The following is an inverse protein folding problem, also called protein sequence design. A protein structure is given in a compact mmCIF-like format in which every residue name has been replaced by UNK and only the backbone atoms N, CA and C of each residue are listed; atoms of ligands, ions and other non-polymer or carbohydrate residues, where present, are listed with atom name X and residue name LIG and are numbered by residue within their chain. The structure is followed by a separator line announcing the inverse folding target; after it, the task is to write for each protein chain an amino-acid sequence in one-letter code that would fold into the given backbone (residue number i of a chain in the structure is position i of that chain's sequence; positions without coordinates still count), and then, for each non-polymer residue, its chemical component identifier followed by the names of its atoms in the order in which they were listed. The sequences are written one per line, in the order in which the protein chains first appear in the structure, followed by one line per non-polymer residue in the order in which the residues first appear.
data_IF_004243879547
#
_entry.id   IF_004243879547
#
_cell.length_a   1.000
_cell.length_b   1.000
_cell.length_c   1.000
_cell.angle_alpha   90.00
_cell.angle_beta   90.00
_cell.angle_gamma   90.00
#
_symmetry.space_group_name_H-M   'P 1'
#
loop_
_entity.id
_entity.type
_entity.pdbx_description
1 polymer ?
#
# COMPACT_ATOMS: atom_id res chain seq x y z
N UNK A 1 -5.87 29.69 -12.84
CA UNK A 1 -6.44 28.23 -12.19
C UNK A 1 -6.14 27.53 -13.21
N UNK A 2 -6.72 27.86 -14.51
CA UNK A 2 -6.26 26.99 -15.47
C UNK A 2 -5.14 26.09 -15.87
N UNK A 3 -4.13 26.87 -15.94
CA UNK A 3 -2.36 26.63 -16.15
C UNK A 3 -1.86 26.35 -14.88
N UNK A 4 -2.31 26.15 -14.20
CA UNK A 4 -1.67 25.32 -12.57
C UNK A 4 -2.37 24.13 -12.21
N UNK A 5 -3.67 24.14 -13.09
CA UNK A 5 -4.42 22.37 -12.36
C UNK A 5 -3.88 21.60 -13.94
N UNK A 6 -3.72 22.41 -15.11
CA UNK A 6 -3.39 21.59 -15.95
C UNK A 6 -1.91 21.04 -15.95
N UNK A 7 -1.11 21.66 -15.34
CA UNK A 7 0.19 20.74 -14.83
C UNK A 7 0.07 19.73 -13.57
N UNK A 8 0.47 18.39 -13.83
CA UNK A 8 0.28 17.46 -12.58
C UNK A 8 1.19 17.53 -11.33
N UNK A 9 2.35 18.14 -11.68
CA UNK A 9 3.43 18.40 -10.56
C UNK A 9 3.04 19.54 -9.64
N UNK A 10 2.77 20.62 -10.82
CA UNK A 10 2.04 21.61 -9.50
C UNK A 10 1.19 21.47 -8.55
N UNK A 11 -0.22 20.93 -9.16
CA UNK A 11 -1.24 20.17 -8.98
C UNK A 11 -0.93 19.36 -7.51
N UNK A 12 0.19 18.38 -7.64
CA UNK A 12 0.59 17.79 -6.53
C UNK A 12 1.42 18.57 -5.12
N UNK A 13 1.91 19.49 -6.11
CA UNK A 13 2.75 20.13 -4.50
C UNK A 13 1.78 21.03 -4.10
N UNK A 14 0.36 21.56 -4.36
CA UNK A 14 -0.22 22.32 -4.23
C UNK A 14 -1.58 21.16 -3.50
N UNK A 15 -1.40 20.07 -3.56
CA UNK A 15 -2.44 19.73 -2.92
C UNK A 15 -1.34 18.75 -1.65
N UNK A 16 -0.13 19.03 -1.84
CA UNK A 16 0.94 18.67 -0.23
C UNK A 16 0.91 20.24 0.27
N UNK A 17 0.67 20.92 0.33
CA UNK A 17 0.69 22.42 0.50
C UNK A 17 -0.49 22.87 1.50
N UNK A 18 -1.56 22.43 0.59
CA UNK A 18 -3.23 22.54 1.55
C UNK A 18 -3.33 21.52 2.48
N UNK A 19 -2.38 20.05 2.41
CA UNK A 19 -2.88 19.45 3.41
C UNK A 19 -2.11 19.18 4.65
N UNK A 20 -0.20 20.14 4.40
CA UNK A 20 0.64 20.67 5.27
C UNK A 20 -0.27 21.63 6.55
N UNK A 21 -0.53 22.94 4.86
CA UNK A 21 -1.49 23.83 6.21
C UNK A 21 -2.44 23.19 7.37
N UNK A 22 -3.30 22.29 6.45
CA UNK A 22 -4.44 22.01 7.68
C UNK A 22 -3.71 20.81 8.70
N UNK A 23 -2.50 20.11 8.81
CA UNK A 23 -2.61 19.61 9.56
C UNK A 23 -1.65 20.72 10.88
N UNK A 24 -0.59 21.47 9.93
CA UNK A 24 -0.35 22.38 10.91
C UNK A 24 -0.90 23.29 11.60
N UNK A 25 -2.29 23.57 11.24
CA UNK A 25 -3.76 24.62 11.79
C UNK A 25 -4.31 23.67 12.96
N UNK A 26 -4.58 22.52 11.88
CA UNK A 26 -4.86 21.94 13.44
C UNK A 26 -4.49 20.73 14.44
N UNK A 27 -3.20 20.83 14.20
CA UNK A 27 -2.10 20.23 15.38
C UNK A 27 -2.00 21.77 16.67
N UNK A 28 -1.74 22.58 15.93
CA UNK A 28 -1.77 23.82 16.82
C UNK A 28 -3.01 23.85 18.05
N UNK A 29 -4.58 23.51 17.45
CA UNK A 29 -5.44 23.67 18.08
C UNK A 29 -5.98 22.45 18.63
N UNK A 30 -5.29 21.75 18.34
CA UNK A 30 -5.12 20.39 19.39
C UNK A 30 -5.10 20.11 20.81
N UNK A 31 -5.25 19.61 21.52
CA UNK A 31 -5.68 19.78 23.36
C UNK A 31 -3.95 19.61 23.69
N UNK A 32 -3.36 18.50 23.05
CA UNK A 32 -2.15 18.29 23.45
C UNK A 32 -1.51 19.20 22.58
N UNK A 33 -1.52 20.01 21.29
CA UNK A 33 -0.49 20.36 20.61
C UNK A 33 -0.20 19.56 19.09
N UNK A 34 1.37 20.03 19.33
CA UNK A 34 2.02 18.76 18.71
C UNK A 34 3.15 17.59 19.58
N UNK A 35 1.91 16.88 20.42
CA UNK A 35 2.47 16.02 21.55
C UNK A 35 2.50 14.48 20.81
N UNK A 36 2.52 13.46 20.95
CA UNK A 36 2.86 12.06 20.76
C UNK A 36 1.99 11.44 19.83
N UNK A 37 0.25 12.20 20.03
CA UNK A 37 -1.00 11.61 19.53
C UNK A 37 -0.86 12.49 18.14
N UNK A 38 -0.45 14.07 17.75
CA UNK A 38 -0.36 14.35 16.49
C UNK A 38 0.45 13.29 15.88
N UNK A 39 1.62 13.20 16.13
CA UNK A 39 2.70 12.64 15.20
C UNK A 39 1.87 11.15 15.05
N UNK A 40 1.24 10.44 15.99
CA UNK A 40 0.49 9.51 15.77
C UNK A 40 -0.54 9.58 14.51
N UNK A 41 -1.46 10.88 14.42
CA UNK A 41 -2.00 11.25 13.44
C UNK A 41 -1.58 11.33 12.33
N UNK A 42 -0.58 12.01 12.18
CA UNK A 42 0.23 12.10 10.74
C UNK A 42 0.79 10.51 10.22
N UNK A 43 0.94 10.07 11.05
CA UNK A 43 1.66 8.64 10.44
C UNK A 43 0.54 7.78 10.28
N UNK A 44 -0.35 8.32 10.57
CA UNK A 44 -1.79 7.41 10.15
C UNK A 44 -2.33 8.45 9.02
N UNK A 45 -2.62 9.22 9.00
CA UNK A 45 -2.64 9.74 7.41
C UNK A 45 -1.83 9.27 6.19
N UNK A 46 -0.14 9.61 6.66
CA UNK A 46 0.57 9.25 5.90
C UNK A 46 0.21 7.97 5.21
N UNK A 47 0.10 6.48 5.93
CA UNK A 47 -0.18 4.97 6.07
C UNK A 47 -1.53 4.65 5.19
N UNK A 48 -2.87 5.75 5.63
CA UNK A 48 -4.29 5.81 4.89
C UNK A 48 -3.31 6.50 3.45
N UNK A 49 -2.83 7.40 3.58
CA UNK A 49 -2.98 7.67 1.67
C UNK A 49 -1.95 7.10 1.34
N UNK A 50 -0.76 6.74 1.48
CA UNK A 50 -0.10 5.55 0.81
C UNK A 50 -0.66 4.67 0.85
N UNK A 51 -1.59 4.01 1.94
CA UNK A 51 -2.35 2.41 1.05
C UNK A 51 -3.46 2.45 0.11
N UNK A 52 -4.16 3.73 -0.03
CA UNK A 52 -4.98 4.34 -0.75
C UNK A 52 -4.29 3.83 -2.29
N UNK A 53 -2.85 4.69 -2.51
CA UNK A 53 -2.53 4.25 -3.90
C UNK A 53 -1.98 2.77 -3.90
N UNK A 54 -1.52 2.38 -3.19
CA UNK A 54 -0.99 0.78 -3.32
C UNK A 54 -2.34 0.16 -3.53
N UNK A 55 -3.33 0.05 -2.63
CA UNK A 55 -4.52 -0.40 -3.10
C UNK A 55 -5.20 -0.09 -4.23
N UNK A 56 -5.24 1.14 -4.38
CA UNK A 56 -6.04 1.13 -5.41
C UNK A 56 -5.18 0.88 -6.78
N UNK A 57 -3.90 1.34 -7.21
CA UNK A 57 -3.01 0.19 -7.89
C UNK A 57 -3.52 -1.36 -8.04
N UNK A 58 -3.47 -1.81 -7.08
CA UNK A 58 -3.60 -3.52 -7.12
C UNK A 58 -4.93 -3.54 -7.93
N UNK A 59 -5.90 -3.12 -7.32
CA UNK A 59 -7.01 -2.71 -7.95
C UNK A 59 -7.20 -2.42 -9.83
N UNK A 60 -6.65 -1.37 -10.33
CA UNK A 60 -6.32 -1.59 -11.26
C UNK A 60 -6.12 -2.25 -11.98
N UNK A 61 -4.91 -3.04 -11.37
CA UNK A 61 -3.99 -3.91 -12.35
C UNK A 61 -4.87 -5.45 -12.63
N UNK A 62 -5.99 -5.61 -11.52
CA UNK A 62 -6.73 -6.86 -11.66
C UNK A 62 -7.79 -6.90 -12.07
N UNK A 63 -8.68 -5.50 -11.87
CA UNK A 63 -9.78 -5.17 -12.26
C UNK A 63 -9.80 -4.76 -13.61
N UNK A 64 -8.98 -4.15 -14.15
CA UNK A 64 -9.16 -3.23 -15.15
C UNK A 64 -7.42 -3.97 -16.60
N UNK A 65 -6.68 -3.86 -16.07
CA UNK A 65 -5.59 -4.03 -16.70
C UNK A 65 -5.10 -5.59 -17.41
N UNK A 66 -5.32 -6.37 -16.34
CA UNK A 66 -4.99 -7.74 -16.48
C UNK A 66 -6.04 -8.24 -17.30
N UNK A 67 -7.14 -7.96 -16.79
CA UNK A 67 -8.15 -8.46 -17.49
C UNK A 67 -8.46 -8.07 -18.94
N UNK A 68 -8.44 -6.21 -19.48
CA UNK A 68 -8.74 -6.36 -20.88
C UNK A 68 -7.61 -6.57 -21.98
N UNK A 69 -6.46 -6.60 -20.91
CA UNK A 69 -5.13 -7.03 -22.35
C UNK A 69 -4.92 -7.84 -22.87
N UNK A 70 -6.00 -9.39 -23.01
CA UNK A 70 -5.90 -9.97 -23.79
C UNK A 70 -6.87 -9.60 -25.04
N UNK A 71 -7.93 -8.43 -24.62
CA UNK A 71 -8.80 -8.03 -26.11
C UNK A 71 -7.93 -7.34 -26.55
N UNK A 72 -7.10 -6.61 -26.22
CA UNK A 72 -6.15 -5.39 -26.92
C UNK A 72 -5.57 -6.28 -28.03
N UNK A 73 -6.03 -5.34 -29.43
CA UNK A 73 -4.45 -6.06 -30.40
C UNK A 73 -3.29 -5.84 -30.23
N UNK A 74 -2.73 -6.68 -30.69
CA UNK A 74 -1.40 -6.90 -30.73
C UNK A 74 -0.77 -5.62 -30.56
N UNK A 75 -0.73 -5.35 -32.03
CA UNK A 75 0.15 -4.28 -32.12
C UNK A 75 -0.24 -3.08 -31.55
N UNK A 76 -1.16 -2.76 -30.28
CA UNK A 76 -1.28 -1.83 -29.44
C UNK A 76 -1.00 -2.59 -28.08
N UNK A 77 -0.90 -3.65 -27.73
CA UNK A 77 -0.22 -3.86 -26.30
C UNK A 77 1.17 -3.15 -26.26
N UNK A 78 1.96 -2.76 -26.87
CA UNK A 78 2.98 -2.02 -26.16
C UNK A 78 2.91 -0.69 -25.70
N UNK A 79 1.88 -0.26 -26.41
CA UNK A 79 1.83 1.21 -25.64
C UNK A 79 1.17 0.87 -23.95
N UNK A 80 0.77 0.01 -23.58
CA UNK A 80 0.72 -0.24 -22.28
C UNK A 80 1.66 -0.89 -21.23
N UNK A 81 2.68 -2.01 -22.59
CA UNK A 81 3.43 -2.33 -21.68
C UNK A 81 4.53 -1.83 -21.09
N UNK A 82 5.01 -0.69 -22.60
CA UNK A 82 6.11 0.05 -22.72
C UNK A 82 5.65 1.41 -21.90
N UNK A 83 4.81 1.82 -21.73
CA UNK A 83 4.18 3.38 -21.37
C UNK A 83 3.37 3.29 -19.87
N UNK A 84 2.68 2.36 -19.85
CA UNK A 84 1.42 2.40 -18.62
C UNK A 84 2.15 1.96 -17.68
N UNK A 85 2.43 0.04 -17.95
CA UNK A 85 2.57 -0.26 -16.75
C UNK A 85 4.19 -0.15 -15.77
N UNK A 86 4.74 0.37 -16.59
CA UNK A 86 6.34 0.66 -15.99
C UNK A 86 6.10 1.54 -14.70
N UNK A 87 5.42 3.03 -15.54
CA UNK A 87 4.80 3.97 -14.37
C UNK A 87 4.06 3.59 -13.57
N UNK A 88 2.69 2.84 -13.85
CA UNK A 88 1.81 2.31 -12.67
C UNK A 88 2.89 1.23 -11.59
N UNK A 89 3.23 0.56 -12.08
CA UNK A 89 4.03 -0.48 -11.22
C UNK A 89 5.45 0.60 -10.34
N UNK A 90 5.22 1.50 -10.95
CA UNK A 90 6.66 2.31 -9.97
C UNK A 90 5.98 2.94 -9.05
N UNK A 91 4.88 3.58 -9.03
CA UNK A 91 4.06 3.92 -7.54
C UNK A 91 3.30 2.72 -6.59
N UNK A 92 2.97 1.53 -7.91
CA UNK A 92 2.77 0.73 -6.49
C UNK A 92 3.70 0.09 -5.86
N UNK A 93 4.88 -0.13 -5.83
CA UNK A 93 5.88 -0.76 -5.29
C UNK A 93 6.31 0.13 -4.26
N UNK A 94 6.38 1.23 -4.53
CA UNK A 94 6.85 2.52 -3.37
C UNK A 94 5.68 2.95 -2.56
N UNK A 95 4.37 3.02 -3.09
CA UNK A 95 2.98 3.19 -2.19
C UNK A 95 3.14 1.85 -1.27
N UNK A 96 3.58 0.76 -1.57
CA UNK A 96 3.37 -0.04 -1.02
C UNK A 96 4.91 -0.30 0.35
N UNK A 97 5.53 0.38 -0.61
CA UNK A 97 6.70 0.53 1.03
C UNK A 97 6.64 1.23 1.95
N UNK A 98 6.35 2.94 1.51
CA UNK A 98 5.34 3.95 2.70
C UNK A 98 4.67 3.50 3.04
N UNK A 99 3.67 2.80 2.53
CA UNK A 99 2.16 2.23 3.73
C UNK A 99 3.02 1.55 4.59
N UNK A 100 3.97 0.23 4.61
CA UNK A 100 4.31 -0.33 5.72
C UNK A 100 5.07 0.66 6.60
N UNK A 101 5.91 1.33 5.72
CA UNK A 101 7.15 1.99 6.97
C UNK A 101 6.34 3.12 7.57
N UNK A 102 5.29 3.73 7.08
CA UNK A 102 4.76 5.00 7.99
C UNK A 102 3.34 4.03 8.84
N UNK A 103 3.45 2.38 8.32
CA UNK A 103 2.18 1.61 9.48
C UNK A 103 2.86 1.27 10.71
N UNK A 104 4.47 0.96 10.45
CA UNK A 104 5.72 -0.03 11.32
C UNK A 104 5.70 1.68 12.17
N UNK A 105 5.74 3.23 11.54
CA UNK A 105 5.96 4.20 12.55
C UNK A 105 4.97 4.19 13.44
N UNK A 106 3.37 4.07 13.00
CA UNK A 106 2.29 4.18 14.10
C UNK A 106 2.53 3.40 15.34
N UNK A 107 2.70 1.53 14.94
CA UNK A 107 3.36 0.68 15.94
C UNK A 107 4.77 1.66 17.10
N UNK A 108 5.72 1.91 15.93
CA UNK A 108 6.57 2.62 16.78
C UNK A 108 6.22 4.13 17.91
N UNK A 109 5.39 4.53 17.73
CA UNK A 109 4.70 5.89 18.27
C UNK A 109 3.50 5.41 19.46
N UNK A 110 3.25 4.46 19.55
CA UNK A 110 2.04 3.70 20.39
C UNK A 110 2.63 2.94 21.23
N UNK A 111 4.52 2.94 21.25
CA UNK A 111 5.01 2.31 22.57
C UNK A 111 5.22 0.60 21.99
N UNK A 112 6.57 0.08 22.47
CA UNK A 112 7.13 -1.10 22.48
C UNK A 112 5.66 -2.26 22.85
N UNK A 113 5.34 -1.79 24.44
CA UNK A 113 4.53 -2.64 24.70
C UNK A 113 3.19 -3.08 23.22
N UNK A 114 2.89 -2.15 22.87
CA UNK A 114 1.63 -2.16 21.82
C UNK A 114 2.17 -2.79 20.93
N UNK A 115 3.36 -3.06 19.90
CA UNK A 115 3.67 -2.67 18.89
C UNK A 115 3.89 -4.49 19.47
N UNK A 116 4.36 -5.01 20.06
CA UNK A 116 4.62 -6.67 20.79
C UNK A 116 3.51 -7.45 20.66
N UNK A 117 2.28 -6.50 21.54
CA UNK A 117 0.90 -7.35 21.40
C UNK A 117 0.48 -7.24 19.53
N UNK A 118 0.46 -6.54 19.26
CA UNK A 118 -0.26 -6.60 18.14
C UNK A 118 0.27 -7.15 17.13
N UNK A 119 2.12 -7.32 17.04
CA UNK A 119 2.79 -8.63 16.20
C UNK A 119 2.93 -9.55 16.31
N UNK A 120 2.47 -10.39 17.86
CA UNK A 120 2.79 -11.07 18.35
C UNK A 120 0.66 -11.88 18.43
N UNK A 121 0.07 -10.94 17.87
CA UNK A 121 -1.43 -11.36 18.20
C UNK A 121 -1.80 -11.56 19.05
N UNK A 122 -1.82 -10.78 19.79
CA UNK A 122 -2.52 -10.35 21.65
C UNK A 122 -1.69 -11.98 22.28
N UNK A 123 -0.34 -12.82 21.50
CA UNK A 123 0.19 -13.60 22.50
C UNK A 123 1.52 -12.98 23.44
N UNK A 124 1.56 -12.40 23.45
CA UNK A 124 3.02 -11.58 23.99
C UNK A 124 2.81 -11.74 25.63
N UNK A 125 1.66 -11.36 26.11
CA UNK A 125 1.87 -10.68 27.48
C UNK A 125 0.34 -11.70 28.14
N UNK A 126 -0.96 -11.79 27.26
CA UNK A 126 -1.81 -12.18 27.71
C UNK A 126 -2.74 -13.07 27.24
N UNK A 127 -2.48 -13.97 27.18
CA UNK A 127 -2.97 -15.38 27.05
C UNK A 127 -4.05 -16.26 27.32
N UNK A 128 -4.68 -15.38 28.84
CA UNK A 128 -5.60 -16.00 29.35
C UNK A 128 -6.84 -15.37 29.11
N UNK A 129 -6.88 -13.79 28.69
CA UNK A 129 -7.53 -12.82 28.39
C UNK A 129 -7.87 -12.77 26.58
N UNK A 130 -7.09 -13.18 25.98
CA UNK A 130 -6.87 -12.73 24.06
C UNK A 130 -7.57 -11.40 23.96
N UNK A 131 -6.71 -10.49 23.73
CA UNK A 131 -7.05 -9.20 23.49
C UNK A 131 -7.56 -9.43 22.07
N UNK A 132 -9.07 -9.58 21.50
CA UNK A 132 -9.76 -9.98 20.15
C UNK A 132 -9.17 -8.74 19.47
N UNK A 133 -9.22 -7.13 19.84
CA UNK A 133 -8.28 -6.16 19.49
C UNK A 133 -6.95 -6.06 18.92
N UNK A 134 -5.88 -6.68 19.21
CA UNK A 134 -4.65 -6.72 18.94
C UNK A 134 -4.87 -8.24 17.96
N UNK A 135 -5.35 -9.09 18.57
CA UNK A 135 -5.33 -10.01 17.16
C UNK A 135 -5.77 -9.78 15.99
N UNK A 136 -6.99 -9.23 15.85
CA UNK A 136 -7.46 -8.61 14.96
C UNK A 136 -6.70 -7.63 13.85
N UNK A 137 -6.16 -6.55 14.57
CA UNK A 137 -4.93 -5.77 14.04
C UNK A 137 -3.69 -6.75 13.78
N UNK A 138 -3.17 -7.38 14.63
CA UNK A 138 -2.36 -8.06 13.82
C UNK A 138 -1.97 -9.19 12.69
N UNK A 139 -3.51 -9.47 12.72
CA UNK A 139 -3.49 -10.40 11.69
C UNK A 139 -3.71 -9.08 10.18
N UNK A 140 -3.98 -7.95 10.11
CA UNK A 140 -3.72 -6.80 9.28
C UNK A 140 -2.70 -6.71 8.85
N UNK A 141 -1.45 -6.16 10.11
CA UNK A 141 -0.34 -6.28 9.97
C UNK A 141 0.64 -7.45 9.14
N UNK A 142 0.34 -8.75 9.44
CA UNK A 142 1.12 -9.13 8.87
C UNK A 142 0.43 -10.07 7.60
N UNK A 143 -0.58 -9.80 7.17
CA UNK A 143 -1.37 -9.94 5.44
C UNK A 143 -0.64 -8.68 4.66
N UNK A 144 -0.51 -6.95 5.39
CA UNK A 144 -0.02 -6.47 4.74
C UNK A 144 1.50 -6.46 4.38
N UNK A 145 2.39 -7.53 5.36
CA UNK A 145 4.02 -7.41 5.01
C UNK A 145 3.79 -8.76 4.43
N UNK A 146 3.26 -9.74 4.39
CA UNK A 146 3.26 -10.90 3.23
C UNK A 146 2.73 -10.37 1.82
N UNK A 147 2.14 -9.48 1.42
CA UNK A 147 1.57 -8.49 0.41
C UNK A 147 2.89 -7.65 -0.39
N UNK A 148 3.06 -6.84 1.11
CA UNK A 148 4.78 -6.53 0.29
C UNK A 148 5.68 -7.05 0.43
N UNK A 149 6.20 -8.21 0.77
CA UNK A 149 7.02 -8.96 0.22
C UNK A 149 6.91 -9.87 -0.74
N UNK A 150 5.56 -10.47 -1.02
CA UNK A 150 5.21 -10.58 -2.52
C UNK A 150 5.03 -9.51 -3.33
N UNK A 151 4.97 -8.28 -2.87
CA UNK A 151 5.39 -7.05 -4.29
C UNK A 151 6.98 -6.91 -4.77
N UNK A 152 7.75 -6.77 -3.70
CA UNK A 152 9.28 -6.94 -3.75
C UNK A 152 9.83 -7.88 -3.95
N UNK A 153 10.06 -9.45 -3.16
CA UNK A 153 10.29 -10.54 -3.79
C UNK A 153 9.59 -11.51 -5.20
N UNK A 154 8.72 -10.97 -5.46
CA UNK A 154 7.85 -12.08 -6.63
C UNK A 154 7.48 -11.11 -7.51
N UNK A 155 7.04 -10.22 -7.44
CA UNK A 155 6.12 -9.53 -8.30
C UNK A 155 7.29 -8.65 -9.42
N UNK A 156 7.38 -7.61 -8.74
CA UNK A 156 8.60 -7.28 -8.94
C UNK A 156 9.85 -7.64 -9.82
N UNK A 157 10.89 -8.89 -9.80
CA UNK A 157 11.57 -9.29 -10.39
C UNK A 157 10.91 -9.76 -11.50
N UNK A 158 10.15 -10.77 -11.52
CA UNK A 158 8.80 -10.97 -12.86
C UNK A 158 8.24 -10.12 -13.43
N UNK A 159 8.03 -8.94 -13.21
CA UNK A 159 7.67 -7.77 -14.22
C UNK A 159 8.72 -7.20 -14.66
N UNK A 160 10.01 -7.28 -14.13
CA UNK A 160 11.01 -6.57 -14.77
C UNK A 160 11.53 -7.68 -16.21
N UNK A 161 11.41 -9.14 -16.05
CA UNK A 161 11.39 -10.00 -17.34
C UNK A 161 10.18 -9.73 -18.05
N UNK A 162 9.24 -9.76 -17.64
CA UNK A 162 7.77 -9.88 -18.50
C UNK A 162 7.66 -8.38 -19.02
N UNK A 163 8.13 -7.24 -18.59
CA UNK A 163 8.58 -6.00 -19.63
C UNK A 163 9.46 -5.77 -20.30
N UNK A 164 10.18 -7.20 -20.45
CA UNK A 164 12.01 -6.43 -21.08
C UNK A 164 12.65 -5.79 -20.71
N UNK A 165 12.56 -5.04 -19.50
CA UNK A 165 13.71 -4.56 -18.07
C UNK A 165 14.83 -5.42 -18.39
N UNK A 166 14.36 -6.88 -18.09
CA UNK A 166 15.62 -7.32 -17.93
C UNK A 166 15.44 -8.58 -19.21
N UNK A 167 16.46 -8.76 -20.00
CA UNK A 167 16.26 -9.29 -21.59
C UNK A 167 16.47 -10.56 -20.99
N UNK A 168 15.65 -11.62 -21.51
CA UNK A 168 15.35 -13.18 -21.27
C UNK A 168 14.69 -13.69 -22.68
N UNK A 169 14.63 -15.04 -22.24
CA UNK A 169 14.08 -15.81 -23.52
C UNK A 169 12.70 -15.56 -23.49
N UNK A 170 11.80 -15.83 -24.48
CA UNK A 170 10.32 -15.87 -24.45
C UNK A 170 9.73 -16.41 -23.79
N UNK A 171 10.17 -17.47 -23.74
CA UNK A 171 9.40 -18.85 -22.80
C UNK A 171 9.74 -18.37 -21.26
N UNK A 172 10.56 -17.43 -20.81
CA UNK A 172 11.36 -17.21 -19.81
C UNK A 172 10.35 -15.92 -19.50
N UNK A 173 9.67 -14.98 -20.52
CA UNK A 173 9.27 -13.93 -20.68
C UNK A 173 7.49 -14.22 -19.84
N UNK A 174 7.10 -15.24 -20.83
CA UNK A 174 5.97 -16.08 -20.72
C UNK A 174 5.58 -16.41 -19.33
N UNK A 175 6.82 -17.57 -18.66
CA UNK A 175 6.46 -17.69 -17.15
C UNK A 175 6.45 -16.39 -16.45
N UNK A 176 7.72 -15.61 -16.69
CA UNK A 176 7.97 -14.16 -15.66
C UNK A 176 6.65 -13.45 -15.54
N UNK A 177 5.77 -13.35 -16.87
CA UNK A 177 4.17 -12.45 -16.73
C UNK A 177 3.43 -13.44 -16.09
N UNK A 178 3.48 -14.87 -16.71
CA UNK A 178 2.61 -15.61 -15.36
C UNK A 178 2.56 -15.40 -13.89
N UNK A 179 3.80 -15.79 -13.32
CA UNK A 179 4.13 -15.66 -12.62
C UNK A 179 3.67 -14.39 -11.62
N UNK A 180 3.99 -12.83 -12.06
CA UNK A 180 3.80 -11.64 -11.85
C UNK A 180 2.02 -11.52 -11.32
N UNK A 181 1.53 -12.11 -12.42
CA UNK A 181 0.18 -12.26 -12.35
C UNK A 181 -0.48 -13.02 -11.51
N UNK A 182 0.01 -14.23 -11.13
CA UNK A 182 -0.40 -15.02 -9.82
C UNK A 182 0.06 -14.14 -8.38
N UNK A 183 1.01 -14.11 -8.72
CA UNK A 183 1.69 -12.90 -7.22
C UNK A 183 0.42 -11.87 -7.36
N UNK A 184 0.00 -10.87 -8.06
CA UNK A 184 -1.09 -9.76 -8.28
C UNK A 184 -2.68 -10.45 -7.66
N UNK A 185 -2.88 -11.33 -7.94
CA UNK A 185 -3.98 -12.12 -7.96
C UNK A 185 -3.98 -12.86 -6.06
N UNK A 186 -2.95 -12.92 -5.58
CA UNK A 186 -2.62 -13.39 -4.44
C UNK A 186 -2.56 -11.77 -3.76
N UNK A 187 -2.16 -11.45 -3.57
CA UNK A 187 -2.39 -10.07 -3.09
C UNK A 187 -3.60 -8.87 -3.36
N UNK A 188 -4.33 -9.66 -4.62
CA UNK A 188 -5.84 -9.60 -4.15
C UNK A 188 -6.75 -9.95 -3.56
N UNK A 189 -6.29 -11.53 -3.32
CA UNK A 189 -7.17 -12.28 -2.40
C UNK A 189 -7.20 -11.41 -0.93
N UNK A 190 -5.66 -11.50 -0.57
CA UNK A 190 -5.46 -11.02 0.82
C UNK A 190 -5.89 -9.38 1.30
N UNK A 191 -5.82 -8.66 -0.06
CA UNK A 191 -6.41 -7.38 0.16
C UNK A 191 -7.41 -7.17 1.34
N UNK A 192 -8.69 -7.77 0.83
CA UNK A 192 -9.94 -7.85 1.70
C UNK A 192 -9.87 -8.01 2.93
N UNK A 193 -9.23 -9.14 3.30
CA UNK A 193 -9.31 -9.75 4.26
C UNK A 193 -8.41 -8.74 5.09
N UNK A 194 -7.03 -8.05 5.21
CA UNK A 194 -6.51 -6.99 5.53
C UNK A 194 -7.44 -5.63 5.41
N UNK A 195 -8.01 -4.75 5.12
CA UNK A 195 -8.23 -3.99 4.52
C UNK A 195 -9.51 -4.12 5.58
N UNK A 196 -10.02 -5.22 5.78
CA UNK A 196 -11.60 -5.75 6.52
C UNK A 196 -10.79 -5.18 8.26
N UNK A 197 -9.61 -6.06 8.41
CA UNK A 197 -9.01 -5.97 9.72
C UNK A 197 -8.32 -4.74 10.02
N UNK A 198 -8.02 -3.98 9.53
CA UNK A 198 -7.78 -2.63 9.55
C UNK A 198 -8.67 -1.66 9.98
N UNK A 199 -9.48 -1.57 8.98
CA UNK A 199 -10.80 -0.83 9.15
C UNK A 199 -11.33 -1.03 10.21
N UNK A 200 -12.09 -2.55 10.59
CA UNK A 200 -12.57 -2.27 11.66
C UNK A 200 -12.45 -2.61 12.44
N UNK A 201 -11.10 -2.71 13.18
CA UNK A 201 -9.98 -2.15 14.63
C UNK A 201 -10.43 -1.00 15.21
N UNK A 202 -10.20 0.04 14.15
CA UNK A 202 -10.72 1.51 14.99
C UNK A 202 -12.04 1.60 15.21
N UNK A 203 -12.73 1.14 14.78
CA UNK A 203 -14.73 1.16 14.82
C UNK A 203 -14.98 0.02 16.44
N UNK A 204 -13.69 -1.32 16.32
CA UNK A 204 -14.36 -2.26 17.44
C UNK A 204 -13.72 -1.98 18.63
N UNK A 205 -12.27 -1.76 18.51
CA UNK A 205 -11.37 -1.67 19.47
C UNK A 205 -10.45 -0.43 19.77
N UNK A 206 -10.30 0.25 18.74
CA UNK A 206 -9.96 1.73 18.95
C UNK A 206 -10.17 2.87 19.93
#
# INVERSE_FOLDING_TARGET
MAGLLSNFRNTLILSFVLAGVMIFAFGRTAPGGFDISFWQAVARWSHVGFGILWIGLLYYFNFVQIRVMPSIPGDLKPAVTKYIAPEALFWFRWAALFTVLAGLAILALRGHGYAMEVLSLGLAGRLVQGDQGYMLLGVGVWLAIVMFLNVWGIIWPNQKRALGIVVVDDDKKARAARVAMLGSRTNLLLSLPMLTSMAMYQTLFG
#
